data_IF_005779393922
#
_entry.id   IF_005779393922
#
_cell.length_a   1.000
_cell.length_b   1.000
_cell.length_c   1.000
_cell.angle_alpha   90.00
_cell.angle_beta   90.00
_cell.angle_gamma   90.00
#
_symmetry.space_group_name_H-M   'P 1'
#
loop_
_entity.id
_entity.type
_entity.pdbx_description
1 polymer ?
#
# COMPACT_ATOMS: atom_id res chain seq x y z
N UNK A 1 -80.79 6.24 -18.78
CA UNK A 1 -80.70 4.98 -19.14
C UNK A 1 -79.52 4.66 -18.38
N UNK A 2 -79.63 4.16 -17.00
CA UNK A 2 -78.79 3.18 -16.26
C UNK A 2 -77.73 2.89 -16.94
N UNK A 3 -76.83 2.47 -16.13
CA UNK A 3 -75.96 1.26 -15.44
C UNK A 3 -74.66 1.85 -15.14
N UNK A 4 -74.71 1.54 -13.57
CA UNK A 4 -73.26 1.35 -12.37
C UNK A 4 -72.76 -0.21 -13.16
N UNK A 5 -71.26 -0.23 -13.21
CA UNK A 5 -70.76 -1.72 -12.65
C UNK A 5 -69.20 -1.29 -12.46
N UNK A 6 -68.96 -0.87 -10.86
CA UNK A 6 -67.80 -1.90 -10.40
C UNK A 6 -67.03 -2.87 -10.66
N UNK A 7 -65.95 -3.02 -11.29
CA UNK A 7 -65.24 -4.60 -10.75
C UNK A 7 -63.79 -4.18 -10.03
N UNK A 8 -64.01 -4.27 -8.84
CA UNK A 8 -62.92 -4.52 -8.37
C UNK A 8 -62.05 -5.67 -8.26
N UNK A 9 -60.52 -4.90 -8.40
CA UNK A 9 -59.51 -6.25 -8.47
C UNK A 9 -58.32 -5.99 -7.92
N UNK A 10 -57.99 -5.32 -7.03
CA UNK A 10 -56.85 -5.91 -6.17
C UNK A 10 -55.44 -5.75 -6.99
N UNK A 11 -54.83 -4.71 -6.27
CA UNK A 11 -53.17 -5.19 -5.57
C UNK A 11 -52.41 -5.96 -6.60
N UNK A 12 -51.48 -5.85 -7.14
CA UNK A 12 -50.10 -6.54 -7.69
C UNK A 12 -48.86 -5.64 -7.66
N UNK A 13 -48.29 -5.54 -6.61
CA UNK A 13 -47.05 -4.81 -6.70
C UNK A 13 -45.97 -5.55 -7.31
N UNK A 14 -45.54 -4.82 -9.05
CA UNK A 14 -44.14 -4.82 -9.64
C UNK A 14 -43.86 -3.50 -9.74
N UNK A 15 -42.15 -3.44 -9.24
CA UNK A 15 -41.89 -2.26 -9.41
C UNK A 15 -41.60 -2.20 -10.93
N UNK A 16 -41.81 -1.01 -11.69
CA UNK A 16 -40.92 -1.08 -12.56
C UNK A 16 -39.50 -0.05 -12.80
N UNK A 17 -38.63 -0.40 -13.94
CA UNK A 17 -37.46 -0.20 -14.21
C UNK A 17 -37.59 1.71 -14.62
N UNK A 18 -36.37 2.12 -14.57
CA UNK A 18 -36.19 3.76 -15.47
C UNK A 18 -34.45 3.38 -15.42
N UNK A 19 -33.99 4.01 -16.57
CA UNK A 19 -32.74 4.51 -16.55
C UNK A 19 -32.31 5.57 -15.74
N UNK A 20 -30.66 5.49 -15.70
CA UNK A 20 -30.18 6.88 -15.59
C UNK A 20 -29.20 6.61 -15.73
N UNK A 21 -28.58 6.65 -17.27
CA UNK A 21 -27.59 7.19 -17.87
C UNK A 21 -26.88 8.00 -18.17
N UNK A 22 -25.94 9.42 -17.37
CA UNK A 22 -25.26 9.87 -17.63
C UNK A 22 -23.96 10.60 -16.76
N UNK A 23 -22.76 10.78 -17.44
CA UNK A 23 -21.90 11.00 -16.56
C UNK A 23 -20.47 10.58 -17.01
N UNK A 24 -20.11 11.30 -18.13
CA UNK A 24 -18.70 10.98 -18.69
C UNK A 24 -17.45 10.75 -18.51
N UNK A 25 -16.86 9.64 -18.12
CA UNK A 25 -15.56 9.54 -18.53
C UNK A 25 -14.84 10.47 -19.63
N UNK A 26 -14.33 11.70 -18.73
CA UNK A 26 -13.16 12.16 -19.38
C UNK A 26 -11.80 11.52 -19.04
N UNK A 27 -10.81 11.39 -19.56
CA UNK A 27 -9.48 10.49 -18.75
C UNK A 27 -8.86 11.61 -18.37
N UNK A 28 -9.57 11.52 -16.80
CA UNK A 28 -8.19 12.08 -15.51
C UNK A 28 -7.50 11.27 -15.43
N UNK A 29 -6.62 12.56 -15.50
CA UNK A 29 -4.62 11.78 -15.06
C UNK A 29 -5.10 11.48 -13.68
N UNK A 30 -4.96 9.72 -13.78
CA UNK A 30 -5.32 8.99 -12.57
C UNK A 30 -3.71 9.44 -11.71
N UNK A 31 -4.19 9.84 -10.90
CA UNK A 31 -3.33 9.86 -9.74
C UNK A 31 -2.84 8.67 -9.44
N UNK A 32 -1.56 8.24 -9.57
CA UNK A 32 -1.09 6.94 -9.05
C UNK A 32 -1.65 6.17 -8.14
N UNK A 33 -2.14 5.09 -8.13
CA UNK A 33 -2.77 4.39 -7.06
C UNK A 33 -1.82 3.88 -5.94
N UNK A 34 -1.58 3.97 -4.22
CA UNK A 34 -0.98 3.59 -3.65
C UNK A 34 -0.22 2.39 -3.82
N UNK A 35 1.02 2.29 -4.30
CA UNK A 35 1.74 0.63 -4.69
C UNK A 35 2.92 0.35 -3.91
N UNK A 36 3.01 -1.13 -3.51
CA UNK A 36 4.07 -1.07 -2.50
C UNK A 36 4.85 -2.04 -2.98
N UNK A 37 6.17 -2.83 -2.55
CA UNK A 37 6.64 -4.00 -2.73
C UNK A 37 6.12 -4.92 -2.47
N UNK A 38 4.81 -5.30 -1.91
CA UNK A 38 4.14 -5.89 -1.80
C UNK A 38 3.37 -7.00 -2.73
N UNK A 39 3.03 -5.55 -3.76
CA UNK A 39 2.21 -5.85 -5.19
C UNK A 39 2.64 -6.86 -5.90
N UNK A 40 4.07 -7.02 -6.05
CA UNK A 40 4.64 -7.80 -6.70
C UNK A 40 5.01 -9.53 -6.57
N UNK A 41 3.49 -9.27 -5.33
CA UNK A 41 3.93 -10.79 -4.77
C UNK A 41 2.34 -11.31 -4.57
N UNK A 42 2.77 -12.56 -3.94
CA UNK A 42 1.23 -13.13 -3.16
C UNK A 42 1.23 -14.14 -2.27
N UNK A 43 1.87 -13.57 -0.99
CA UNK A 43 2.02 -14.23 0.52
C UNK A 43 0.95 -13.78 1.37
N UNK A 44 1.22 -15.44 2.23
CA UNK A 44 0.12 -15.09 3.33
C UNK A 44 0.44 -13.82 4.62
N UNK A 45 0.00 -13.29 5.15
CA UNK A 45 0.01 -12.21 6.03
C UNK A 45 0.30 -13.13 7.50
N UNK A 46 -0.28 -13.55 7.73
CA UNK A 46 -0.61 -14.26 9.11
C UNK A 46 1.00 -15.21 9.40
N UNK A 47 1.17 -16.20 8.00
CA UNK A 47 2.08 -16.92 7.96
C UNK A 47 3.58 -16.17 8.00
N UNK A 48 3.66 -15.08 7.02
CA UNK A 48 4.43 -14.16 7.17
C UNK A 48 5.00 -13.71 8.44
N UNK A 49 4.03 -13.11 9.46
CA UNK A 49 4.30 -12.26 10.94
C UNK A 49 4.47 -14.02 11.66
N UNK A 50 4.78 -14.90 11.66
CA UNK A 50 5.20 -15.76 12.15
C UNK A 50 6.55 -16.37 11.89
N UNK A 51 6.81 -15.98 10.88
CA UNK A 51 7.84 -16.20 10.61
C UNK A 51 9.03 -15.03 10.51
N UNK A 52 8.59 -13.77 11.13
CA UNK A 52 9.36 -12.46 11.61
C UNK A 52 9.84 -12.94 12.77
N UNK A 53 8.50 -13.43 13.32
CA UNK A 53 8.92 -13.80 15.13
C UNK A 53 10.02 -14.98 15.05
N UNK A 54 9.61 -16.50 14.37
CA UNK A 54 10.89 -16.98 13.83
C UNK A 54 12.38 -16.80 13.84
N UNK A 55 12.62 -15.35 12.47
CA UNK A 55 13.64 -14.92 12.65
C UNK A 55 14.06 -13.91 13.25
N UNK A 56 13.33 -13.40 14.76
CA UNK A 56 13.88 -12.71 15.38
C UNK A 56 14.03 -11.31 15.10
N UNK A 57 13.18 -10.84 14.11
CA UNK A 57 12.30 -9.66 13.36
C UNK A 57 11.88 -8.73 14.36
N UNK A 58 11.02 -9.43 14.91
CA UNK A 58 9.37 -9.02 15.39
C UNK A 58 9.61 -9.92 17.03
N UNK A 59 9.37 -9.33 18.24
CA UNK A 59 9.63 -9.82 19.07
C UNK A 59 7.81 -9.45 19.84
N UNK A 60 6.99 -11.09 19.72
CA UNK A 60 5.84 -10.79 20.27
C UNK A 60 5.26 -10.80 21.50
N UNK A 61 6.45 -10.74 22.66
CA UNK A 61 6.42 -11.22 23.96
C UNK A 61 5.20 -9.99 24.65
N UNK A 62 4.73 -10.51 25.84
CA UNK A 62 3.38 -9.47 26.55
C UNK A 62 1.96 -9.32 25.44
N UNK A 63 1.95 -9.92 24.52
CA UNK A 63 0.41 -9.36 23.87
C UNK A 63 0.80 -8.28 23.27
N UNK A 64 1.59 -7.28 22.98
CA UNK A 64 2.12 -6.59 21.53
C UNK A 64 3.31 -7.16 20.86
N UNK A 65 3.18 -6.78 19.07
CA UNK A 65 4.25 -7.00 18.36
C UNK A 65 4.77 -5.67 18.45
N UNK A 66 6.25 -6.06 18.37
CA UNK A 66 7.52 -5.01 18.25
C UNK A 66 8.79 -5.15 17.47
N UNK A 67 9.22 -4.73 16.74
CA UNK A 67 10.19 -4.76 15.88
C UNK A 67 11.42 -5.10 17.25
N UNK A 68 12.43 -5.94 16.84
CA UNK A 68 13.51 -6.13 17.66
C UNK A 68 14.43 -4.99 17.34
N UNK A 69 15.15 -4.56 18.43
CA UNK A 69 16.01 -3.60 18.58
C UNK A 69 16.94 -3.94 17.26
N UNK A 70 17.90 -5.01 17.44
CA UNK A 70 18.75 -5.15 16.09
C UNK A 70 18.47 -5.12 14.98
N UNK A 71 16.92 -5.35 14.96
CA UNK A 71 16.68 -5.38 13.54
C UNK A 71 16.13 -3.65 13.02
N UNK A 72 15.51 -2.89 14.14
CA UNK A 72 14.91 -1.92 14.17
C UNK A 72 16.35 -0.80 13.56
N UNK A 73 17.62 -1.02 14.47
CA UNK A 73 18.49 -0.14 14.25
C UNK A 73 19.16 -0.25 12.69
N UNK A 74 19.75 -1.53 12.26
CA UNK A 74 19.67 -1.76 10.87
C UNK A 74 19.01 -1.42 9.69
N UNK A 75 17.60 -0.94 9.83
CA UNK A 75 16.35 -0.23 9.42
C UNK A 75 17.00 0.72 9.17
N UNK A 76 16.89 1.20 10.38
CA UNK A 76 17.17 3.19 10.56
C UNK A 76 18.16 3.49 9.63
N UNK A 77 19.38 2.69 9.84
CA UNK A 77 20.36 2.63 9.40
C UNK A 77 20.18 3.10 8.26
N UNK A 78 19.48 2.11 7.48
CA UNK A 78 19.38 1.84 5.73
C UNK A 78 17.97 3.23 5.09
N UNK A 79 17.59 3.53 6.28
CA UNK A 79 16.58 4.68 6.03
C UNK A 79 17.51 6.03 6.04
N UNK A 80 18.19 6.40 6.77
CA UNK A 80 19.16 7.48 7.10
C UNK A 80 19.85 7.45 5.18
N UNK A 81 20.51 6.30 5.13
CA UNK A 81 21.53 6.29 4.31
C UNK A 81 20.85 6.58 2.90
N UNK A 82 19.05 5.71 2.44
CA UNK A 82 18.48 6.11 1.14
C UNK A 82 18.07 7.63 1.05
N UNK A 83 17.37 7.57 1.97
CA UNK A 83 16.95 9.37 2.34
C UNK A 83 17.90 10.18 1.72
N UNK A 84 18.82 10.42 1.93
CA UNK A 84 20.08 11.03 1.37
C UNK A 84 20.88 10.66 -0.17
N UNK A 85 20.25 9.40 -0.54
CA UNK A 85 20.38 9.27 -1.98
C UNK A 85 19.78 10.28 -3.20
N UNK A 86 20.79 10.83 -3.82
CA UNK A 86 20.13 10.72 -5.51
C UNK A 86 18.79 10.56 -6.20
N UNK A 87 17.70 10.66 -6.77
CA UNK A 87 16.34 10.05 -7.34
C UNK A 87 17.39 8.54 -7.71
N UNK A 88 17.93 8.70 -8.56
CA UNK A 88 17.94 7.77 -9.53
C UNK A 88 18.66 6.75 -8.80
N UNK A 89 20.28 6.80 -7.77
CA UNK A 89 20.69 5.72 -6.86
C UNK A 89 19.34 5.60 -5.83
N UNK A 90 18.46 5.86 -5.64
CA UNK A 90 17.47 5.29 -4.33
C UNK A 90 16.89 4.46 -5.95
N UNK A 91 16.22 4.96 -7.19
CA UNK A 91 15.50 3.62 -7.73
C UNK A 91 16.64 2.66 -8.23
N UNK A 92 17.82 2.94 -8.52
CA UNK A 92 18.64 1.74 -8.40
C UNK A 92 19.02 0.48 -7.24
N UNK A 93 18.75 1.43 -6.21
CA UNK A 93 18.82 0.51 -4.64
C UNK A 93 17.91 -0.47 -4.72
N UNK A 94 16.31 0.53 -5.09
CA UNK A 94 15.13 -0.16 -5.01
C UNK A 94 14.98 -0.56 -6.18
N UNK A 95 15.26 -1.71 -6.82
CA UNK A 95 15.65 -2.35 -7.87
C UNK A 95 16.22 -3.69 -7.70
N UNK A 96 17.23 -3.22 -6.56
CA UNK A 96 18.41 -4.72 -6.29
C UNK A 96 17.54 -5.59 -5.24
N UNK A 97 16.22 -4.74 -4.69
CA UNK A 97 15.56 -5.84 -3.59
C UNK A 97 13.99 -6.00 -4.79
N UNK A 98 13.96 -5.68 -5.51
CA UNK A 98 12.37 -5.59 -6.27
C UNK A 98 12.77 -7.01 -7.31
N UNK A 99 12.31 -7.97 -6.61
CA UNK A 99 12.33 -9.70 -7.21
C UNK A 99 11.82 -9.55 -8.50
N UNK A 100 10.46 -8.75 -8.90
CA UNK A 100 9.72 -9.14 -9.71
C UNK A 100 10.30 -8.03 -11.16
N UNK A 101 11.26 -7.05 -10.53
CA UNK A 101 11.02 -5.85 -11.22
C UNK A 101 12.94 -6.00 -12.32
N UNK A 102 12.71 -5.56 -13.61
CA UNK A 102 13.56 -5.65 -14.77
C UNK A 102 14.52 -4.52 -14.75
N UNK A 103 13.42 -3.19 -14.51
CA UNK A 103 14.05 -1.81 -14.51
C UNK A 103 13.22 -1.16 -13.16
N UNK A 104 13.92 0.16 -13.26
CA UNK A 104 13.66 1.20 -12.13
C UNK A 104 13.76 2.80 -12.62
N UNK A 105 13.22 3.54 -12.58
CA UNK A 105 13.45 5.20 -12.80
C UNK A 105 12.82 5.66 -11.52
N UNK A 106 13.78 6.99 -11.69
CA UNK A 106 12.94 7.93 -10.85
C UNK A 106 12.27 9.10 -11.55
N UNK A 107 10.93 8.85 -11.39
CA UNK A 107 9.70 10.29 -11.89
C UNK A 107 9.89 11.19 -11.12
N UNK A 108 9.66 12.47 -11.11
CA UNK A 108 9.31 13.56 -10.71
C UNK A 108 8.20 14.42 -11.42
N UNK A 109 6.75 14.38 -10.48
CA UNK A 109 6.01 14.69 -11.16
C UNK A 109 5.25 16.12 -9.63
N UNK A 110 5.22 17.13 -10.12
CA UNK A 110 5.04 18.07 -9.46
C UNK A 110 6.25 18.09 -8.37
N UNK A 111 5.60 18.46 -7.42
CA UNK A 111 6.74 18.39 -5.48
C UNK A 111 6.57 16.98 -5.68
N UNK A 112 6.17 15.58 -6.54
CA UNK A 112 6.43 14.45 -5.98
C UNK A 112 7.45 14.00 -6.43
N UNK A 113 8.60 13.00 -5.61
CA UNK A 113 9.21 11.85 -6.26
C UNK A 113 8.54 10.66 -6.65
N UNK A 114 8.58 9.62 -7.57
CA UNK A 114 8.29 8.33 -7.92
C UNK A 114 9.51 7.68 -8.18
N UNK A 115 9.67 6.17 -7.41
CA UNK A 115 10.76 5.52 -8.01
C UNK A 115 9.64 4.39 -8.79
N UNK A 116 9.67 3.98 -9.95
CA UNK A 116 8.64 3.67 -10.92
C UNK A 116 9.60 1.90 -11.20
N UNK A 117 9.08 1.00 -10.62
CA UNK A 117 9.16 0.10 -11.02
C UNK A 117 8.88 -1.14 -11.80
N UNK A 118 9.00 -1.76 -12.99
CA UNK A 118 9.04 -2.20 -14.32
C UNK A 118 8.93 -3.71 -14.20
N UNK A 119 8.38 -4.24 -14.55
CA UNK A 119 8.30 -5.73 -14.97
C UNK A 119 9.41 -5.65 -16.54
N UNK A 120 9.00 -5.11 -17.22
CA UNK A 120 10.00 -4.86 -18.67
C UNK A 120 8.52 -5.65 -19.40
N UNK A 121 7.42 -5.61 -19.30
CA UNK A 121 6.05 -5.67 -20.16
C UNK A 121 5.48 -4.15 -20.52
N UNK A 122 5.22 -3.82 -21.45
CA UNK A 122 4.78 -2.32 -22.19
C UNK A 122 3.19 -2.23 -21.76
N UNK A 123 2.25 -2.57 -20.72
CA UNK A 123 1.49 -2.98 -19.93
C UNK A 123 1.58 -2.05 -18.81
N UNK A 124 1.00 -0.95 -18.42
CA UNK A 124 0.74 0.18 -17.76
C UNK A 124 0.60 -0.76 -16.28
N UNK A 125 -0.15 -2.16 -16.56
CA UNK A 125 -0.46 -3.02 -15.32
C UNK A 125 0.96 -3.78 -14.76
N UNK A 126 2.35 -3.42 -15.40
CA UNK A 126 3.67 -3.93 -15.00
C UNK A 126 3.99 -2.65 -14.40
N UNK A 127 4.01 -1.75 -14.13
CA UNK A 127 4.31 -0.77 -13.77
C UNK A 127 3.77 -0.86 -11.84
N UNK A 128 4.88 -0.56 -11.11
CA UNK A 128 4.51 -0.14 -9.78
C UNK A 128 4.95 1.33 -9.84
N UNK A 129 4.67 2.44 -8.81
CA UNK A 129 4.80 3.77 -8.84
C UNK A 129 5.14 3.80 -7.59
N UNK A 130 6.27 4.01 -6.68
CA UNK A 130 6.26 3.93 -5.31
C UNK A 130 6.83 5.80 -5.25
N UNK A 131 6.09 6.29 -4.04
CA UNK A 131 6.07 7.36 -4.08
C UNK A 131 7.82 7.17 -3.15
N UNK A 132 8.48 8.31 -3.24
CA UNK A 132 9.73 8.44 -2.54
C UNK A 132 9.48 7.93 -0.79
N UNK A 133 9.03 8.06 -0.34
CA UNK A 133 8.95 7.91 1.58
C UNK A 133 8.54 6.79 1.40
N UNK A 134 7.91 5.78 0.33
CA UNK A 134 7.63 4.26 0.47
C UNK A 134 8.44 3.59 -0.04
N UNK A 135 9.27 3.73 -1.08
CA UNK A 135 10.26 3.33 -1.98
C UNK A 135 11.86 3.13 -0.45
N UNK A 136 11.49 4.73 -0.09
CA UNK A 136 13.36 4.67 1.35
C UNK A 136 12.39 4.14 2.33
N UNK A 137 11.44 3.68 3.45
CA UNK A 137 10.91 2.58 4.37
C UNK A 137 10.91 1.67 3.90
N UNK A 138 10.57 0.65 2.51
CA UNK A 138 10.44 -0.52 2.30
C UNK A 138 11.87 -1.11 1.91
N UNK A 139 12.69 -0.37 0.81
CA UNK A 139 13.70 -0.59 0.92
C UNK A 139 14.91 -1.03 1.97
N UNK A 140 14.81 0.08 2.56
CA UNK A 140 15.40 -0.35 3.99
C UNK A 140 14.98 -1.59 4.73
N UNK A 141 13.94 -1.80 4.91
CA UNK A 141 13.24 -2.95 5.58
C UNK A 141 13.96 -4.12 4.91
N UNK A 142 13.58 -3.72 3.54
CA UNK A 142 14.61 -5.79 2.98
C UNK A 142 15.71 -5.62 2.78
N UNK A 143 16.56 -4.45 2.64
CA UNK A 143 18.20 -4.35 3.01
C UNK A 143 18.19 -5.32 4.43
N UNK A 144 17.33 -4.63 5.76
CA UNK A 144 17.66 -5.31 6.92
C UNK A 144 17.31 -6.33 7.00
N UNK A 145 16.21 -6.78 6.42
CA UNK A 145 15.81 -8.15 6.39
C UNK A 145 17.09 -9.25 5.49
N UNK A 146 17.91 -8.83 4.13
CA UNK A 146 18.61 -9.63 4.08
C UNK A 146 20.15 -9.57 4.77
N UNK A 147 20.05 -8.59 5.48
CA UNK A 147 21.21 -8.72 6.53
C UNK A 147 20.77 -9.89 8.36
N UNK A 148 19.67 -9.75 8.25
CA UNK A 148 19.29 -10.01 9.90
C UNK A 148 18.39 -11.56 9.45
N UNK A 149 18.25 -11.90 8.42
CA UNK A 149 16.47 -13.23 8.80
C UNK A 149 17.07 -13.91 7.14
N UNK A 150 16.91 -15.17 7.48
CA UNK A 150 16.90 -15.80 5.83
C UNK A 150 15.97 -16.34 5.46
N UNK A 151 15.34 -14.88 4.51
CA UNK A 151 13.98 -14.88 3.41
C UNK A 151 14.54 -14.74 2.28
N UNK A 152 13.54 -15.11 1.46
CA UNK A 152 13.99 -15.29 0.24
C UNK A 152 14.05 -14.14 -0.64
N UNK A 153 14.05 -13.42 -1.53
CA UNK A 153 13.70 -11.90 -2.09
C UNK A 153 12.22 -11.72 -2.43
N UNK A 154 11.56 -12.66 -2.56
CA UNK A 154 9.82 -12.42 -2.61
C UNK A 154 9.22 -12.24 -1.39
N UNK A 155 9.72 -13.38 -0.24
CA UNK A 155 9.37 -13.35 1.27
C UNK A 155 9.55 -11.86 1.87
N UNK A 156 10.81 -10.98 1.56
CA UNK A 156 11.81 -10.12 2.24
C UNK A 156 11.10 -8.87 1.49
N UNK A 157 10.09 -9.08 -0.11
CA UNK A 157 9.62 -7.63 -0.46
C UNK A 157 8.58 -7.57 0.21
N UNK A 158 7.74 -8.61 0.89
CA UNK A 158 6.01 -8.57 1.55
C UNK A 158 6.39 -8.44 2.60
N UNK A 159 7.43 -8.49 3.52
CA UNK A 159 7.97 -8.11 4.66
C UNK A 159 8.03 -6.92 4.89
N UNK A 160 8.59 -6.67 4.25
CA UNK A 160 9.24 -5.06 3.99
C UNK A 160 8.09 -3.84 3.95
N UNK A 161 6.69 -4.49 2.78
CA UNK A 161 5.61 -3.59 3.44
C UNK A 161 5.24 -4.07 4.34
N UNK A 162 4.62 -4.94 4.84
CA UNK A 162 3.97 -4.85 6.53
C UNK A 162 4.45 -4.33 7.00
N UNK A 163 6.07 -4.36 7.47
CA UNK A 163 6.99 -4.04 8.37
C UNK A 163 6.50 -2.46 8.40
N UNK A 164 6.37 -2.12 7.66
CA UNK A 164 5.97 -0.34 7.32
C UNK A 164 4.75 -0.03 8.63
N UNK A 165 4.29 -0.84 9.02
CA UNK A 165 3.63 -0.81 10.73
C UNK A 165 4.18 -0.05 11.91
N UNK A 166 5.31 -0.88 11.81
CA UNK A 166 6.25 0.22 12.82
C UNK A 166 7.10 1.37 12.61
N UNK A 167 6.51 1.95 11.45
CA UNK A 167 7.14 3.56 11.41
C UNK A 167 6.64 4.43 12.40
N UNK A 168 6.85 5.15 12.73
CA UNK A 168 6.55 6.17 13.74
C UNK A 168 6.97 7.12 12.78
N UNK A 169 8.09 7.87 12.53
CA UNK A 169 8.38 8.97 11.83
C UNK A 169 8.26 8.78 10.09
N UNK A 170 8.07 9.67 9.23
CA UNK A 170 8.36 9.75 8.10
C UNK A 170 9.29 9.27 7.67
N UNK A 171 10.18 8.47 7.31
CA UNK A 171 11.40 8.03 6.38
C UNK A 171 12.11 9.15 5.37
N UNK A 172 11.86 10.33 5.15
CA UNK A 172 11.69 11.59 4.32
C UNK A 172 11.94 12.87 4.92
N UNK A 173 10.80 13.59 5.94
CA UNK A 173 10.95 14.43 6.42
C UNK A 173 10.78 14.65 7.63
N UNK A 174 10.42 13.31 8.44
CA UNK A 174 11.27 12.89 9.71
C UNK A 174 9.82 13.81 10.94
N UNK A 175 8.70 13.90 10.22
CA UNK A 175 7.10 14.02 10.57
C UNK A 175 6.41 12.71 11.04
N UNK A 176 5.96 13.08 12.20
CA UNK A 176 5.08 12.24 13.15
C UNK A 176 4.25 11.39 11.95
N UNK A 177 3.98 9.99 12.17
CA UNK A 177 3.04 9.28 11.02
C UNK A 177 1.74 8.74 12.07
N UNK A 178 0.74 9.60 11.75
CA UNK A 178 -0.51 9.31 12.07
C UNK A 178 -1.41 8.29 11.32
N UNK A 179 -2.17 7.40 12.45
CA UNK A 179 -3.24 6.60 12.03
C UNK A 179 -4.33 6.85 11.61
N UNK A 180 -5.02 6.65 10.32
CA UNK A 180 -5.89 7.35 9.55
C UNK A 180 -6.67 6.33 8.90
N UNK A 181 -8.18 6.66 8.33
CA UNK A 181 -8.77 5.51 7.62
C UNK A 181 -8.22 5.34 5.99
N UNK A 182 -7.99 4.14 5.74
CA UNK A 182 -7.05 3.76 4.40
C UNK A 182 -8.17 4.24 3.38
N UNK A 183 -7.92 5.13 2.29
CA UNK A 183 -8.01 5.45 1.04
C UNK A 183 -7.87 6.27 0.35
N UNK A 184 -8.25 7.02 -0.53
CA UNK A 184 -8.02 8.44 -0.61
C UNK A 184 -9.41 9.16 -0.22
N UNK A 185 -8.94 10.62 -0.16
CA UNK A 185 -9.88 11.77 0.41
C UNK A 185 -11.44 11.31 -0.65
N UNK A 186 -11.43 11.27 -1.34
CA UNK A 186 -12.64 11.21 -2.64
C UNK A 186 -12.68 9.37 -2.62
N UNK A 187 -13.14 8.65 -1.47
CA UNK A 187 -13.66 7.54 -2.11
C UNK A 187 -13.94 6.48 -1.05
N UNK A 188 -14.94 5.41 -1.27
CA UNK A 188 -15.19 4.59 -0.48
C UNK A 188 -14.12 4.21 0.69
N UNK A 189 -14.19 3.76 1.90
CA UNK A 189 -12.49 3.53 2.47
C UNK A 189 -12.60 2.45 2.21
N UNK A 190 -10.95 1.82 2.29
CA UNK A 190 -10.51 0.37 2.19
C UNK A 190 -11.23 -0.37 3.21
N UNK A 191 -11.48 -1.64 3.02
CA UNK A 191 -12.01 -2.87 3.95
C UNK A 191 -11.47 -3.70 4.35
N UNK A 192 -11.46 -4.55 4.99
CA UNK A 192 -11.79 -5.83 5.31
C UNK A 192 -12.47 -6.93 4.53
N UNK A 193 -12.25 -8.25 4.63
CA UNK A 193 -12.73 -8.76 3.88
C UNK A 193 -14.71 -8.81 4.72
N UNK A 194 -14.60 -8.13 6.05
CA UNK A 194 -16.11 -8.08 6.64
C UNK A 194 -16.86 -6.87 6.52
N UNK A 195 -16.24 -6.26 5.59
CA UNK A 195 -16.07 -4.78 5.41
C UNK A 195 -15.69 -3.68 6.61
N UNK A 196 -14.91 -4.34 7.51
CA UNK A 196 -14.67 -2.89 8.61
C UNK A 196 -14.29 -1.79 7.87
N UNK A 197 -13.69 -0.95 8.08
CA UNK A 197 -12.76 0.45 7.24
C UNK A 197 -11.18 -0.21 8.06
N UNK A 198 -10.69 -0.27 6.82
CA UNK A 198 -9.09 -0.03 7.24
C UNK A 198 -8.85 1.18 7.65
N UNK A 199 -7.33 1.07 8.59
CA UNK A 199 -6.76 2.00 9.29
C UNK A 199 -5.46 1.94 8.45
N UNK A 200 -4.64 3.26 8.32
CA UNK A 200 -3.41 3.09 7.35
C UNK A 200 -2.15 4.27 7.86
N UNK A 201 -1.01 4.50 8.02
CA UNK A 201 -0.32 5.10 9.02
C UNK A 201 -0.06 6.20 7.23
N UNK A 202 0.13 7.28 7.95
CA UNK A 202 -0.44 8.85 7.40
C UNK A 202 0.72 9.83 7.29
N UNK A 203 1.45 10.11 6.50
CA UNK A 203 2.41 11.36 7.22
C UNK A 203 1.68 12.35 6.82
N UNK A 204 1.75 13.69 7.78
CA UNK A 204 0.82 14.76 8.17
C UNK A 204 1.29 15.52 6.98
N UNK A 205 2.60 16.09 7.08
CA UNK A 205 2.99 16.61 6.06
C UNK A 205 3.26 16.67 4.72
N UNK A 206 3.61 15.14 4.41
CA UNK A 206 3.98 14.90 2.78
C UNK A 206 2.84 13.73 2.45
N UNK A 207 1.63 14.05 3.24
CA UNK A 207 0.38 12.94 2.76
C UNK A 207 0.74 12.08 1.76
N UNK A 208 2.22 10.97 2.64
CA UNK A 208 2.51 9.68 2.05
C UNK A 208 1.83 8.63 2.83
N UNK A 209 0.93 8.14 2.15
CA UNK A 209 0.28 6.59 2.95
C UNK A 209 1.43 5.50 2.48
N UNK A 210 2.01 4.93 3.88
CA UNK A 210 3.03 3.14 3.50
C UNK A 210 1.85 2.15 4.05
N UNK A 211 1.29 2.00 5.07
CA UNK A 211 0.87 0.68 5.12
C UNK A 211 -0.85 0.39 5.53
N UNK A 212 -1.52 -0.07 5.31
CA UNK A 212 -2.95 -0.58 5.71
C UNK A 212 -2.83 -1.62 6.08
N UNK A 213 -3.75 -1.60 7.80
CA UNK A 213 -3.96 -2.46 8.73
C UNK A 213 -5.49 -2.33 9.39
N UNK A 214 -5.46 -3.40 10.35
CA UNK A 214 -6.98 -3.44 11.07
C UNK A 214 -6.87 -2.40 12.16
#
# INVERSE_FOLDING_TARGET
MRRLRRADRSNGVRAAPADSVSGGEEPGTDDPTPATLAEATTADGEAMLADLVEAGVVDATGGDARLAADFDEHRRTAVERLRALPPDDLAAATLAVAPTATSAEAVTEGERTFVVLSDGSSEPAGEVWLRRPVAVAETAAALALAETADLDADRRAVAAHGLSVYLDDCPVCGTDLEARKAGGCCGPPRTDAEGHPLRALVCVDCRTQFVAFE
#
